data_IF_939490461701
#
_entry.id   IF_939490461701
#
_cell.length_a   1.000
_cell.length_b   1.000
_cell.length_c   1.000
_cell.angle_alpha   90.00
_cell.angle_beta   90.00
_cell.angle_gamma   90.00
#
_symmetry.space_group_name_H-M   'P 1'
#
loop_
_entity.id
_entity.type
_entity.pdbx_description
1 polymer ?
#
# COMPACT_ATOMS: atom_id res chain seq x y z
N UNK A 1 1.34 -3.26 2.56
CA UNK A 1 0.67 -4.80 2.88
C UNK A 1 -0.61 -5.19 2.33
N UNK A 2 -0.95 -5.84 1.63
CA UNK A 2 -2.01 -6.27 1.14
C UNK A 2 -2.57 -7.33 2.11
N UNK A 3 -4.15 -7.36 2.49
CA UNK A 3 -4.67 -7.98 2.89
C UNK A 3 -5.95 -8.60 2.38
N UNK A 4 -6.19 -9.86 1.80
CA UNK A 4 -7.24 -10.46 2.02
C UNK A 4 -8.16 -10.80 3.23
N UNK A 5 -9.57 -10.47 2.83
CA UNK A 5 -10.64 -10.87 4.66
C UNK A 5 -9.87 -9.99 5.14
N UNK A 6 -9.45 -9.04 5.67
CA UNK A 6 -8.75 -7.90 6.74
C UNK A 6 -10.14 -6.78 7.05
N UNK A 7 -9.78 -6.17 8.04
CA UNK A 7 -10.54 -4.94 8.28
C UNK A 7 -9.50 -4.32 9.37
N UNK A 8 -10.20 -2.96 9.60
CA UNK A 8 -9.40 -2.26 10.82
C UNK A 8 -8.79 -2.76 12.03
N UNK A 9 -9.54 -3.59 12.27
CA UNK A 9 -8.66 -4.39 13.83
C UNK A 9 -7.22 -5.03 13.66
N UNK A 10 -6.88 -5.11 12.51
CA UNK A 10 -5.62 -5.37 11.53
C UNK A 10 -4.25 -4.47 12.45
N UNK A 11 -5.14 -3.33 12.49
CA UNK A 11 -3.94 -1.85 12.58
C UNK A 11 -4.20 -1.58 14.19
N UNK A 12 -4.56 -2.44 14.87
CA UNK A 12 -4.94 -1.77 16.29
C UNK A 12 -3.62 -2.17 17.09
N UNK A 13 -2.48 -2.98 16.66
CA UNK A 13 -1.01 -3.15 17.49
C UNK A 13 -0.17 -3.11 16.33
N UNK A 14 -0.58 -2.33 15.21
CA UNK A 14 0.91 -2.11 14.93
C UNK A 14 1.04 -0.33 14.63
N UNK A 15 1.91 -0.58 14.20
CA UNK A 15 2.42 0.78 13.77
C UNK A 15 2.22 1.10 12.40
N UNK A 16 0.88 0.96 12.10
CA UNK A 16 0.11 1.31 10.65
C UNK A 16 -1.83 1.85 10.57
N UNK A 17 -1.78 2.34 9.68
CA UNK A 17 -3.59 2.27 9.48
C UNK A 17 -3.75 1.48 8.25
N UNK A 18 -4.86 1.27 8.96
CA UNK A 18 -6.24 0.81 7.81
C UNK A 18 -6.47 1.63 7.10
N UNK A 19 -6.27 1.02 5.54
CA UNK A 19 -7.19 1.53 4.63
C UNK A 19 -8.18 1.08 3.58
N UNK A 20 -9.48 1.35 3.64
CA UNK A 20 -10.50 0.47 2.71
C UNK A 20 -10.19 0.43 1.40
N UNK A 21 -11.00 -0.24 0.87
CA UNK A 21 -10.69 -0.67 -0.54
C UNK A 21 -11.43 0.88 -1.05
N UNK A 22 -12.28 1.20 -0.88
CA UNK A 22 -12.87 2.31 -1.53
C UNK A 22 -12.82 3.72 -1.11
N UNK A 23 -11.12 3.84 -0.41
CA UNK A 23 -10.75 4.99 -0.37
C UNK A 23 -9.39 5.20 -1.10
N UNK A 24 -8.71 3.60 -1.36
CA UNK A 24 -7.47 3.58 -2.09
C UNK A 24 -7.81 3.48 -3.54
N UNK A 25 -9.17 3.24 -4.19
CA UNK A 25 -9.40 3.04 -5.24
C UNK A 25 -8.55 3.83 -6.48
N UNK A 26 -8.72 5.18 -5.84
CA UNK A 26 -8.31 6.23 -7.38
C UNK A 26 -6.65 6.27 -7.31
N UNK A 27 -6.04 5.21 -6.65
CA UNK A 27 -4.76 5.42 -6.97
C UNK A 27 -4.18 4.49 -7.67
N UNK A 28 -4.96 3.44 -8.46
CA UNK A 28 -5.33 2.33 -9.33
C UNK A 28 -4.92 3.48 -10.61
N UNK A 29 -4.98 4.59 -11.12
CA UNK A 29 -5.49 5.44 -11.71
C UNK A 29 -6.84 5.06 -12.49
N UNK A 30 -7.12 6.28 -13.59
CA UNK A 30 -8.38 6.17 -14.47
C UNK A 30 -8.40 5.53 -15.02
N UNK A 31 -9.38 4.90 -15.82
CA UNK A 31 -10.02 4.39 -16.73
C UNK A 31 -10.54 2.91 -16.83
N UNK A 32 -10.76 2.15 -18.08
CA UNK A 32 -11.64 0.54 -17.46
C UNK A 32 -10.22 -0.07 -16.83
N UNK A 33 -11.44 -0.87 -16.21
CA UNK A 33 -10.19 -2.03 -15.04
C UNK A 33 -10.07 -2.95 -15.77
N UNK A 34 -8.82 -3.79 -15.76
CA UNK A 34 -8.84 -5.26 -16.19
C UNK A 34 -9.87 -6.04 -16.05
N UNK A 35 -10.21 -6.86 -16.86
CA UNK A 35 -11.35 -7.76 -16.15
C UNK A 35 -11.65 -8.72 -15.04
N UNK A 36 -9.99 -9.35 -14.26
CA UNK A 36 -10.12 -9.78 -13.12
C UNK A 36 -9.67 -8.82 -11.74
N UNK A 37 -9.23 -7.28 -12.39
CA UNK A 37 -10.04 -6.66 -10.95
C UNK A 37 -10.16 -6.76 -10.17
N UNK A 38 -11.62 -7.31 -10.00
CA UNK A 38 -12.60 -7.24 -8.55
C UNK A 38 -12.06 -8.66 -7.78
N UNK A 39 -11.28 -9.55 -8.76
CA UNK A 39 -10.54 -10.74 -8.02
C UNK A 39 -9.00 -10.62 -7.19
N UNK A 40 -8.28 -9.02 -7.55
CA UNK A 40 -7.31 -9.16 -7.41
C UNK A 40 -7.00 -8.33 -6.24
N UNK A 41 -8.05 -7.26 -6.55
CA UNK A 41 -7.82 -6.19 -5.45
C UNK A 41 -8.64 -6.62 -4.37
N UNK A 42 -7.54 -5.92 -3.18
CA UNK A 42 -7.98 -6.65 -1.95
C UNK A 42 -9.02 -5.83 -1.22
N UNK A 43 -9.61 -6.17 -0.20
CA UNK A 43 -10.54 -5.28 0.63
C UNK A 43 -9.79 -3.96 1.32
N UNK A 44 -8.68 -3.83 1.57
CA UNK A 44 -7.87 -2.95 2.23
C UNK A 44 -6.66 -3.58 2.20
N UNK A 45 -5.87 -2.06 2.89
CA UNK A 45 -4.57 -2.54 2.90
C UNK A 45 -3.74 -1.92 4.38
N UNK A 46 -2.98 -2.25 4.75
CA UNK A 46 -2.21 -1.78 5.80
C UNK A 46 -0.73 -0.89 4.95
N UNK A 47 -0.90 0.32 6.12
CA UNK A 47 0.26 1.38 5.21
C UNK A 47 0.82 1.66 6.49
N UNK A 48 2.12 1.25 6.70
CA UNK A 48 3.09 1.28 7.57
C UNK A 48 3.22 3.02 8.08
N UNK A 49 3.16 3.36 9.16
CA UNK A 49 3.55 4.68 10.19
C UNK A 49 5.22 4.85 9.16
N UNK A 50 5.94 6.17 9.07
CA UNK A 50 7.41 6.47 8.74
C UNK A 50 8.06 5.89 9.83
N UNK A 51 9.13 5.41 8.83
CA UNK A 51 10.09 4.92 9.76
C UNK A 51 9.71 3.27 10.26
N UNK A 52 8.49 2.88 9.97
CA UNK A 52 8.21 1.36 10.01
C UNK A 52 8.06 0.40 8.57
N UNK A 53 8.10 -0.58 8.64
CA UNK A 53 8.08 -1.81 7.62
C UNK A 53 6.86 -2.71 8.24
N UNK A 54 6.06 -3.10 7.14
CA UNK A 54 5.36 -4.18 7.66
C UNK A 54 5.67 -5.63 7.08
N UNK A 55 5.97 -6.33 7.66
CA UNK A 55 6.55 -7.97 7.23
C UNK A 55 5.91 -8.60 7.30
N UNK A 56 5.84 -9.96 6.63
CA UNK A 56 5.16 -11.00 6.95
C UNK A 56 6.05 -11.87 7.49
N UNK A 57 5.38 -13.07 8.80
CA UNK A 57 6.16 -13.62 9.16
C UNK A 57 7.52 -14.57 9.08
N UNK A 58 6.97 -14.91 7.63
CA UNK A 58 7.36 -15.85 6.74
C UNK A 58 8.40 -15.42 5.65
N UNK A 59 8.54 -13.83 5.44
CA UNK A 59 9.15 -12.95 4.46
C UNK A 59 9.76 -11.96 5.06
N UNK A 60 10.33 -12.18 5.85
CA UNK A 60 11.51 -11.31 6.88
C UNK A 60 12.72 -11.07 5.66
N UNK A 61 12.45 -10.02 5.07
CA UNK A 61 13.43 -9.52 4.65
C UNK A 61 13.82 -8.13 4.70
N UNK A 62 14.52 -7.78 5.87
CA UNK A 62 15.44 -6.56 6.14
C UNK A 62 15.92 -5.88 5.81
N UNK A 63 15.22 -5.21 4.71
CA UNK A 63 16.02 -4.34 3.67
C UNK A 63 16.59 -2.65 4.77
N UNK A 64 17.72 -2.18 4.11
CA UNK A 64 18.01 -0.84 4.49
C UNK A 64 17.05 -0.14 4.84
N UNK A 65 16.59 -0.13 3.32
CA UNK A 65 15.40 0.98 2.61
C UNK A 65 14.43 0.11 1.98
N UNK A 66 13.07 0.86 2.71
CA UNK A 66 11.61 0.11 1.79
C UNK A 66 10.82 1.30 0.95
N UNK A 67 9.61 1.25 0.61
CA UNK A 67 9.13 1.59 -0.57
C UNK A 67 7.64 1.26 -0.54
N UNK A 68 6.78 2.35 -0.47
CA UNK A 68 5.46 1.81 -0.98
C UNK A 68 4.14 2.34 0.42
N UNK A 69 4.36 3.32 1.22
CA UNK A 69 3.54 4.41 2.18
C UNK A 69 3.37 5.39 1.11
N UNK A 70 2.90 6.22 1.92
CA UNK A 70 2.17 7.55 1.13
C UNK A 70 2.50 8.81 2.03
N UNK A 71 3.67 8.67 2.14
CA UNK A 71 4.54 10.49 2.28
C UNK A 71 4.52 10.76 1.32
N UNK A 72 4.73 12.25 0.60
CA UNK A 72 5.05 13.09 -0.08
C UNK A 72 6.32 13.14 -0.51
N UNK A 73 6.96 12.46 -0.24
CA UNK A 73 8.73 12.07 0.11
C UNK A 73 8.55 10.76 -0.73
N UNK A 74 7.97 10.11 -0.49
CA UNK A 74 8.03 8.86 -1.24
C UNK A 74 7.04 8.60 -2.78
N UNK A 75 5.96 9.45 -2.55
CA UNK A 75 5.15 9.47 -4.07
C UNK A 75 5.70 10.66 -4.79
N UNK A 76 7.00 11.28 -4.53
CA UNK A 76 7.80 12.67 -5.72
C UNK A 76 8.19 11.64 -5.99
N UNK A 77 8.18 11.56 -7.28
CA UNK A 77 9.57 11.06 -7.70
C UNK A 77 9.84 11.91 -9.37
N UNK A 78 11.44 12.49 -9.06
CA UNK A 78 11.45 12.97 -10.26
C UNK A 78 11.44 12.97 -11.69
N UNK A 79 10.73 13.93 -12.31
CA UNK A 79 10.59 13.61 -13.57
C UNK A 79 11.35 14.36 -14.46
N UNK A 80 12.86 14.13 -15.09
CA UNK A 80 13.62 14.76 -16.29
C UNK A 80 12.93 14.73 -17.35
N UNK A 81 13.17 15.80 -18.19
CA UNK A 81 12.77 15.85 -19.73
C UNK A 81 13.60 16.70 -20.44
N UNK A 82 14.35 15.62 -21.04
CA UNK A 82 15.22 16.60 -22.60
C UNK A 82 14.73 16.76 -23.74
N UNK A 83 14.91 17.77 -24.23
CA UNK A 83 14.24 18.80 -25.45
C UNK A 83 14.99 17.92 -26.54
#
# INVERSE_FOLDING_TARGET
>A
MFVRNGDASLAEDLPAQWVDRRDMEHWWGPGERHASFERRAPEGILVADPGHALLHRHSDERLIGQHGGLTEEERRIPLLVAG
#
